data_IF_073568905838
#
_entry.id   IF_073568905838
#
_cell.length_a   1.000
_cell.length_b   1.000
_cell.length_c   1.000
_cell.angle_alpha   90.00
_cell.angle_beta   90.00
_cell.angle_gamma   90.00
#
_symmetry.space_group_name_H-M   'P 1'
#
loop_
_entity.id
_entity.type
_entity.pdbx_description
1 polymer ?
#
# COMPACT_ATOMS: atom_id res chain seq x y z
N UNK A 1 14.10 53.91 -20.99
CA UNK A 1 12.97 52.96 -20.50
C UNK A 1 13.01 51.82 -20.49
N UNK A 2 13.31 51.21 -19.55
CA UNK A 2 13.29 49.51 -19.93
C UNK A 2 12.05 49.16 -19.93
N UNK A 3 11.49 48.23 -20.91
CA UNK A 3 10.32 47.36 -20.82
C UNK A 3 10.42 45.96 -19.93
N UNK A 4 10.32 46.36 -18.61
CA UNK A 4 10.41 44.80 -17.98
C UNK A 4 9.44 43.87 -18.95
N UNK A 5 9.88 42.29 -19.30
CA UNK A 5 9.05 41.63 -19.62
C UNK A 5 8.72 40.52 -18.73
N UNK A 6 7.22 40.41 -18.34
CA UNK A 6 6.98 39.88 -17.14
C UNK A 6 7.19 38.35 -17.51
N UNK A 7 7.83 38.16 -16.64
CA UNK A 7 8.18 36.05 -17.29
C UNK A 7 6.78 35.65 -16.47
N UNK A 8 6.43 34.87 -17.19
CA UNK A 8 5.24 33.86 -16.63
C UNK A 8 5.59 32.95 -16.35
N UNK A 9 5.62 32.81 -14.62
CA UNK A 9 5.66 31.32 -13.96
C UNK A 9 4.67 30.64 -14.39
N UNK A 10 4.39 29.94 -14.89
CA UNK A 10 3.67 28.54 -14.90
C UNK A 10 3.46 27.63 -13.98
N UNK A 11 2.46 27.72 -12.78
CA UNK A 11 2.97 27.30 -11.46
C UNK A 11 3.24 25.84 -12.21
N UNK A 12 4.15 24.82 -11.40
CA UNK A 12 4.74 23.44 -11.44
C UNK A 12 3.56 22.79 -11.10
N UNK A 13 2.90 21.95 -12.07
CA UNK A 13 1.93 20.81 -11.95
C UNK A 13 2.83 19.49 -11.59
N UNK A 14 3.03 19.50 -9.85
CA UNK A 14 3.38 18.75 -8.68
C UNK A 14 2.65 17.33 -9.65
N UNK A 15 2.75 16.57 -10.43
CA UNK A 15 2.09 15.37 -10.98
C UNK A 15 2.48 14.57 -9.75
N UNK A 16 1.77 14.12 -8.25
CA UNK A 16 2.56 13.20 -7.50
C UNK A 16 1.62 11.54 -7.80
N UNK A 17 2.61 10.79 -7.33
CA UNK A 17 2.37 9.79 -7.91
C UNK A 17 2.89 9.06 -6.25
N UNK A 18 1.77 7.74 -5.59
CA UNK A 18 2.17 6.94 -4.19
C UNK A 18 3.37 5.78 -4.81
N UNK A 19 3.01 5.41 -6.22
CA UNK A 19 4.10 4.33 -6.84
C UNK A 19 5.29 3.86 -6.59
N UNK A 20 6.03 3.67 -6.17
CA UNK A 20 7.55 3.60 -6.32
C UNK A 20 8.53 3.45 -7.67
N UNK A 21 7.40 2.25 -8.09
CA UNK A 21 7.50 2.07 -9.54
C UNK A 21 7.82 3.00 -10.45
N UNK A 22 6.85 4.18 -10.05
CA UNK A 22 6.37 5.36 -11.23
C UNK A 22 6.98 6.17 -10.59
N UNK A 23 7.33 6.90 -9.55
CA UNK A 23 8.69 7.49 -9.35
C UNK A 23 9.85 7.13 -9.83
N UNK A 24 10.46 5.94 -9.87
CA UNK A 24 11.60 5.73 -11.08
C UNK A 24 11.31 6.22 -12.18
N UNK A 25 10.21 5.61 -12.80
CA UNK A 25 10.00 6.02 -14.25
C UNK A 25 10.27 7.42 -14.52
N UNK A 26 9.78 8.12 -13.87
CA UNK A 26 9.26 9.70 -13.67
C UNK A 26 11.22 10.29 -13.89
N UNK A 27 12.07 9.79 -13.01
CA UNK A 27 13.67 9.87 -12.98
C UNK A 27 13.94 9.58 -13.85
N UNK A 28 13.71 8.68 -14.89
CA UNK A 28 14.41 8.28 -15.92
C UNK A 28 13.47 7.26 -16.98
N UNK A 29 13.55 7.49 -18.01
CA UNK A 29 12.93 6.96 -19.32
C UNK A 29 12.99 5.57 -19.31
N UNK A 30 14.63 5.19 -19.17
CA UNK A 30 14.76 4.00 -19.74
C UNK A 30 15.10 3.05 -18.59
N UNK A 31 14.49 1.61 -18.37
CA UNK A 31 14.31 0.73 -17.38
C UNK A 31 15.70 -0.19 -16.72
N UNK A 32 16.77 0.63 -17.62
CA UNK A 32 17.94 -0.52 -17.55
C UNK A 32 18.85 0.46 -16.60
N UNK A 33 19.11 1.52 -16.40
CA UNK A 33 19.71 2.51 -15.83
C UNK A 33 19.58 2.82 -14.41
N UNK A 34 20.89 2.02 -13.60
CA UNK A 34 20.92 1.48 -12.13
C UNK A 34 20.47 3.31 -11.06
N UNK A 35 20.25 3.61 -10.19
CA UNK A 35 19.67 4.49 -9.46
C UNK A 35 20.42 4.53 -8.49
N UNK A 36 21.78 5.21 -8.18
CA UNK A 36 22.19 5.02 -6.80
C UNK A 36 21.80 5.34 -5.73
N UNK A 37 21.73 3.79 -5.03
CA UNK A 37 20.87 4.08 -3.47
C UNK A 37 20.05 2.96 -3.97
N UNK A 38 18.88 2.23 -4.87
CA UNK A 38 18.11 1.85 -5.22
C UNK A 38 18.24 1.04 -5.80
N UNK A 39 17.94 -0.63 -5.48
CA UNK A 39 17.76 -2.02 -6.63
C UNK A 39 16.33 -2.25 -6.82
N UNK A 40 16.61 -2.93 -8.50
CA UNK A 40 15.29 -3.12 -8.64
C UNK A 40 15.03 -4.74 -9.07
N UNK A 41 14.14 -5.05 -8.94
CA UNK A 41 13.72 -6.77 -9.16
C UNK A 41 12.91 -6.95 -9.93
N UNK A 42 12.58 -7.46 -11.20
CA UNK A 42 11.43 -7.80 -11.90
C UNK A 42 11.58 -9.49 -11.89
N UNK A 43 9.95 -9.76 -11.56
CA UNK A 43 9.77 -11.22 -11.85
C UNK A 43 7.83 -10.54 -13.07
N UNK A 44 7.97 -11.31 -14.09
CA UNK A 44 6.88 -11.20 -15.66
C UNK A 44 6.49 -12.63 -15.16
N UNK A 45 5.19 -12.83 -15.36
CA UNK A 45 4.96 -13.82 -16.25
C UNK A 45 3.48 -13.37 -16.85
N UNK A 46 3.96 -13.63 -18.32
CA UNK A 46 3.12 -13.28 -19.55
C UNK A 46 1.86 -14.37 -19.83
N UNK A 47 2.12 -15.84 -19.49
CA UNK A 47 0.51 -16.37 -19.41
C UNK A 47 -0.58 -15.91 -18.13
N UNK A 48 0.02 -15.73 -16.93
CA UNK A 48 -0.86 -14.94 -15.90
C UNK A 48 -0.55 -14.18 -16.05
N UNK A 49 -0.67 -12.69 -17.09
CA UNK A 49 -0.35 -11.21 -17.06
C UNK A 49 -0.05 -10.52 -15.88
N UNK A 50 0.69 -10.82 -14.89
CA UNK A 50 1.37 -10.80 -13.58
C UNK A 50 2.76 -10.19 -13.79
N UNK A 51 3.01 -9.41 -13.19
CA UNK A 51 4.10 -8.55 -13.04
C UNK A 51 4.27 -8.28 -11.63
N UNK A 52 5.58 -8.64 -10.97
CA UNK A 52 5.73 -8.31 -9.79
C UNK A 52 7.33 -7.20 -9.74
N UNK A 53 7.53 -6.34 -9.26
CA UNK A 53 8.75 -5.43 -9.32
C UNK A 53 8.66 -5.02 -7.51
N UNK A 54 10.31 -5.28 -7.62
CA UNK A 54 10.74 -5.24 -5.78
C UNK A 54 11.45 -4.55 -6.34
N UNK A 55 11.29 -2.72 -5.43
CA UNK A 55 11.55 -1.80 -5.32
C UNK A 55 12.65 -1.53 -3.61
N UNK A 56 13.73 -1.80 -3.79
CA UNK A 56 14.56 -1.71 -2.26
C UNK A 56 15.02 -0.42 -2.37
N UNK A 57 14.72 -0.07 -1.60
CA UNK A 57 15.67 1.91 -1.46
C UNK A 57 16.76 1.53 -0.28
N UNK A 58 17.80 1.51 -0.47
CA UNK A 58 19.04 1.25 0.42
C UNK A 58 19.30 2.01 1.44
N UNK A 59 19.79 3.83 0.71
CA UNK A 59 20.71 4.69 1.52
C UNK A 59 19.45 5.97 1.29
N UNK A 60 20.08 6.98 1.72
CA UNK A 60 19.67 8.22 1.77
C UNK A 60 19.63 9.12 0.81
N UNK A 61 20.66 8.66 -0.46
CA UNK A 61 20.74 9.43 -1.78
C UNK A 61 19.64 8.13 -2.83
N UNK A 62 19.16 7.42 -2.20
CA UNK A 62 18.06 6.35 -2.79
C UNK A 62 17.32 7.12 -2.59
N UNK A 63 16.52 7.70 -1.26
CA UNK A 63 15.62 7.86 -0.84
C UNK A 63 15.26 9.38 -1.26
N UNK A 64 15.99 10.12 -1.18
CA UNK A 64 16.40 11.54 -1.79
C UNK A 64 16.09 11.37 -3.43
N UNK A 65 16.81 11.04 -4.05
CA UNK A 65 16.37 10.58 -5.64
C UNK A 65 14.72 10.16 -5.76
N UNK A 66 14.89 9.01 -5.17
CA UNK A 66 12.62 8.77 -5.04
C UNK A 66 11.56 9.40 -4.81
N UNK A 67 12.18 10.40 -3.66
CA UNK A 67 10.96 11.13 -3.12
C UNK A 67 10.08 10.03 -2.30
N UNK A 68 10.79 8.38 -1.84
CA UNK A 68 10.45 7.46 -0.77
C UNK A 68 11.44 7.14 0.05
N UNK A 69 10.90 7.07 1.62
CA UNK A 69 11.69 6.35 2.78
C UNK A 69 12.63 5.26 2.16
N UNK A 70 13.85 4.82 2.95
CA UNK A 70 14.34 4.22 2.96
C UNK A 70 13.83 2.59 3.43
N UNK A 71 13.52 1.56 2.47
CA UNK A 71 12.68 0.54 2.81
C UNK A 71 12.66 -0.44 1.62
N UNK A 72 11.53 -1.53 1.19
CA UNK A 72 11.06 -2.31 0.22
C UNK A 72 9.72 -2.11 0.18
N UNK A 73 9.20 -2.43 -1.42
CA UNK A 73 8.39 -1.23 -2.01
C UNK A 73 7.86 -2.68 -2.56
N UNK A 74 6.87 -3.67 -2.90
CA UNK A 74 6.39 -4.38 -3.78
C UNK A 74 5.52 -3.98 -4.81
N UNK A 75 5.46 -3.87 -6.12
CA UNK A 75 3.87 -3.26 -6.74
C UNK A 75 4.17 -4.69 -7.43
N UNK A 76 2.50 -5.28 -7.58
CA UNK A 76 2.04 -6.30 -8.93
C UNK A 76 0.74 -5.50 -8.84
N UNK A 77 1.26 -5.82 -10.78
CA UNK A 77 0.47 -5.40 -11.61
C UNK A 77 -0.56 -5.97 -12.33
N UNK A 78 -1.40 -6.16 -12.79
CA UNK A 78 -2.17 -7.07 -13.83
C UNK A 78 -3.25 -6.48 -13.98
N UNK A 79 -3.44 -6.35 -15.32
CA UNK A 79 -4.53 -5.43 -16.38
C UNK A 79 -5.65 -6.56 -15.93
N UNK A 80 -5.97 -8.04 -15.67
CA UNK A 80 -6.90 -8.48 -15.50
C UNK A 80 -7.85 -8.35 -13.85
N UNK A 81 -6.65 -6.99 -12.95
CA UNK A 81 -7.53 -7.14 -11.70
C UNK A 81 -9.48 -6.35 -11.57
N UNK A 82 -9.02 -5.68 -13.11
CA UNK A 82 -10.31 -4.96 -13.58
C UNK A 82 -11.34 -5.53 -13.75
N UNK A 83 -10.82 -6.75 -14.54
CA UNK A 83 -11.86 -7.45 -15.60
C UNK A 83 -12.71 -8.69 -14.54
N UNK A 84 -13.94 -9.20 -14.59
CA UNK A 84 -14.32 -9.88 -14.45
C UNK A 84 -14.12 -11.28 -14.26
N UNK A 85 -12.44 -11.73 -14.07
CA UNK A 85 -12.18 -12.92 -14.46
C UNK A 85 -12.02 -13.54 -12.96
N UNK A 86 -12.42 -14.89 -12.39
CA UNK A 86 -12.49 -15.14 -11.24
C UNK A 86 -11.10 -16.09 -11.01
N UNK A 87 -10.53 -16.63 -11.92
CA UNK A 87 -9.50 -17.89 -12.23
C UNK A 87 -8.10 -16.55 -12.12
N UNK A 88 -7.93 -15.42 -12.90
CA UNK A 88 -6.93 -14.54 -13.17
C UNK A 88 -6.73 -14.24 -11.18
N UNK A 89 -8.16 -13.65 -11.06
CA UNK A 89 -8.48 -12.93 -9.28
C UNK A 89 -7.64 -14.26 -8.52
N UNK A 90 -7.66 -15.71 -8.32
CA UNK A 90 -7.38 -16.74 -7.95
C UNK A 90 -5.60 -16.26 -7.82
N UNK A 91 -4.72 -16.50 -9.15
CA UNK A 91 -3.55 -16.55 -9.26
C UNK A 91 -3.50 -14.98 -9.09
N UNK A 92 -3.65 -13.56 -8.77
CA UNK A 92 -3.53 -12.73 -8.40
C UNK A 92 -3.30 -12.51 -6.87
N UNK A 93 -4.23 -13.25 -6.53
CA UNK A 93 -4.42 -13.04 -4.92
C UNK A 93 -3.56 -14.13 -4.08
N UNK A 94 -3.03 -15.60 -4.81
CA UNK A 94 -1.65 -16.13 -4.65
C UNK A 94 -0.46 -15.44 -4.15
N UNK A 95 -0.64 -15.01 -5.45
CA UNK A 95 0.78 -13.90 -6.03
C UNK A 95 0.84 -12.16 -4.41
N UNK A 96 -0.32 -12.01 -4.53
CA UNK A 96 -0.26 -11.35 -3.33
C UNK A 96 0.01 -11.33 -2.04
N UNK A 97 -0.88 -13.09 -1.76
CA UNK A 97 -0.28 -13.62 -0.38
C UNK A 97 0.84 -14.17 -0.19
N UNK A 98 1.69 -14.28 -1.70
CA UNK A 98 3.33 -14.51 -1.40
C UNK A 98 4.05 -13.98 -1.30
N UNK A 99 3.63 -12.33 -1.92
CA UNK A 99 4.58 -11.23 -1.50
C UNK A 99 4.45 -10.56 -0.07
N UNK A 100 3.21 -10.73 0.42
CA UNK A 100 2.99 -9.96 1.80
C UNK A 100 3.57 -11.39 3.06
N UNK A 101 4.08 -12.46 2.61
CA UNK A 101 4.85 -12.97 2.92
C UNK A 101 6.62 -12.97 3.59
N UNK A 102 6.23 -12.92 2.33
CA UNK A 102 8.09 -12.66 1.73
C UNK A 102 8.61 -10.99 2.21
N UNK A 103 7.68 -9.80 2.46
CA UNK A 103 8.18 -8.42 2.86
C UNK A 103 8.40 -8.51 4.06
N UNK A 104 7.45 -9.37 5.16
CA UNK A 104 7.79 -9.83 6.71
C UNK A 104 7.75 -10.89 7.10
N UNK A 105 9.01 -11.24 7.65
CA UNK A 105 9.25 -12.71 7.80
C UNK A 105 7.92 -12.41 9.16
N UNK A 106 6.98 -13.42 9.06
CA UNK A 106 5.61 -13.49 10.53
C UNK A 106 5.37 -15.01 10.97
N UNK A 107 5.96 -14.53 12.55
CA UNK A 107 5.52 -15.95 13.07
C UNK A 107 3.89 -16.72 12.99
N UNK A 108 3.83 -17.58 13.31
CA UNK A 108 2.18 -18.05 13.28
C UNK A 108 1.46 -17.41 14.82
N UNK A 109 1.90 -17.20 15.57
CA UNK A 109 1.76 -16.52 16.98
C UNK A 109 1.56 -15.16 16.67
N UNK A 110 1.98 -14.45 15.97
CA UNK A 110 1.80 -12.96 16.10
C UNK A 110 0.90 -12.75 16.00
N UNK A 111 0.30 -11.16 16.59
CA UNK A 111 -0.99 -10.73 16.81
C UNK A 111 -1.15 -9.44 15.86
N UNK A 112 -2.02 -9.94 14.99
CA UNK A 112 -1.73 -8.73 13.17
C UNK A 112 -3.39 -7.83 13.86
N UNK A 113 -2.91 -6.73 13.60
CA UNK A 113 -4.07 -5.42 13.72
C UNK A 113 -4.04 -4.70 11.99
N UNK A 114 -5.47 -5.03 11.20
CA UNK A 114 -5.66 -4.91 9.82
C UNK A 114 -6.40 -3.36 10.13
N UNK A 115 -5.74 -2.49 9.45
CA UNK A 115 -6.34 -1.03 9.13
C UNK A 115 -6.67 -0.65 8.12
N UNK A 116 -8.13 -0.56 7.84
CA UNK A 116 -8.71 0.30 6.86
C UNK A 116 -8.84 1.71 6.75
N UNK A 117 -7.39 2.27 6.20
CA UNK A 117 -7.89 3.64 5.74
C UNK A 117 -8.47 4.33 5.06
N UNK A 118 -9.18 5.44 5.32
CA UNK A 118 -10.14 6.36 4.14
C UNK A 118 -11.67 6.54 4.41
N UNK A 119 -12.45 6.86 4.00
CA UNK A 119 -13.74 7.29 3.78
C UNK A 119 -14.68 6.29 3.35
N UNK A 120 -15.47 5.58 3.85
CA UNK A 120 -16.50 4.77 3.58
C UNK A 120 -17.46 5.83 2.49
N UNK A 121 -18.03 6.68 2.75
CA UNK A 121 -18.95 8.01 1.94
C UNK A 121 -18.23 8.40 0.66
N UNK A 122 -17.19 7.99 0.50
CA UNK A 122 -16.09 8.46 -0.94
C UNK A 122 -15.80 7.31 -1.12
N UNK A 123 -16.16 7.14 -2.78
CA UNK A 123 -16.07 5.70 -3.52
C UNK A 123 -14.83 5.65 -3.69
N UNK A 124 -14.03 6.22 -4.35
CA UNK A 124 -12.35 6.21 -4.85
C UNK A 124 -11.65 6.04 -3.47
N UNK A 125 -12.20 6.68 -2.20
CA UNK A 125 -11.45 6.35 -0.97
C UNK A 125 -11.63 5.12 0.16
N UNK A 126 -13.29 4.26 -0.26
CA UNK A 126 -13.40 3.54 0.61
C UNK A 126 -13.33 1.88 0.16
N UNK A 127 -11.75 2.21 -0.25
CA UNK A 127 -10.90 0.51 -0.38
C UNK A 127 -10.52 -0.36 0.82
N UNK A 128 -10.07 1.12 1.93
CA UNK A 128 -9.58 0.31 3.09
C UNK A 128 -11.21 -0.20 3.95
N UNK A 129 -12.02 0.52 4.00
CA UNK A 129 -13.33 -0.13 4.74
C UNK A 129 -13.81 -1.16 4.33
N UNK A 130 -13.66 -0.98 2.85
CA UNK A 130 -14.04 -2.32 1.76
C UNK A 130 -13.30 -3.45 2.10
N UNK A 131 -12.06 -3.26 2.44
CA UNK A 131 -11.71 -4.73 2.55
C UNK A 131 -11.76 -5.20 4.02
N UNK A 132 -11.80 -4.10 5.04
CA UNK A 132 -11.66 -4.77 6.24
C UNK A 132 -13.34 -5.09 6.63
N UNK A 133 -14.22 -4.81 5.79
CA UNK A 133 -15.32 -5.88 5.84
C UNK A 133 -15.77 -7.26 5.46
N UNK A 134 -14.61 -7.12 4.88
CA UNK A 134 -14.36 -9.00 3.84
C UNK A 134 -13.36 -9.57 5.09
N UNK A 135 -12.44 -9.26 6.39
CA UNK A 135 -11.61 -9.69 6.64
C UNK A 135 -11.75 -10.55 7.65
N UNK A 136 -11.71 -11.95 7.63
CA UNK A 136 -12.31 -12.89 8.78
C UNK A 136 -11.37 -12.82 10.10
N UNK A 137 -11.69 -11.96 10.78
CA UNK A 137 -11.07 -11.67 12.69
C UNK A 137 -11.09 -12.72 13.31
N UNK A 138 -10.15 -13.28 13.78
CA UNK A 138 -10.08 -14.35 14.61
C UNK A 138 -9.78 -14.06 15.99
N UNK A 139 -8.77 -12.52 16.28
CA UNK A 139 -8.66 -13.05 17.66
C UNK A 139 -9.52 -13.12 19.13
N UNK A 140 -10.78 -12.76 19.01
CA UNK A 140 -11.61 -12.73 19.71
C UNK A 140 -12.07 -13.81 20.15
N UNK A 141 -11.76 -15.29 18.64
CA UNK A 141 -12.30 -16.61 18.83
C UNK A 141 -11.14 -17.35 20.01
N UNK A 142 -10.04 -16.63 19.31
CA UNK A 142 -8.70 -17.18 20.37
C UNK A 142 -8.68 -17.00 21.67
N UNK A 143 -9.11 -15.60 21.85
CA UNK A 143 -9.60 -15.07 23.28
C UNK A 143 -10.35 -16.13 24.06
N UNK A 144 -11.68 -16.13 23.25
CA UNK A 144 -12.72 -16.98 23.73
C UNK A 144 -13.10 -18.15 24.45
N UNK A 145 -12.40 -19.07 22.84
CA UNK A 145 -12.85 -20.33 22.35
C UNK A 145 -11.39 -21.24 21.76
N UNK A 146 -10.23 -20.28 21.96
CA UNK A 146 -9.28 -21.44 21.85
C UNK A 146 -8.98 -22.34 21.46
N UNK A 147 -9.83 -23.29 22.14
CA UNK A 147 -9.99 -25.01 21.83
C UNK A 147 -10.68 -26.33 20.57
N UNK A 148 -11.52 -24.59 19.95
CA UNK A 148 -12.26 -24.89 19.09
C UNK A 148 -11.66 -24.12 18.04
N UNK A 149 -10.49 -23.33 17.74
CA UNK A 149 -9.28 -22.61 16.64
C UNK A 149 -8.73 -23.83 16.41
N UNK A 150 -7.77 -23.95 15.24
CA UNK A 150 -7.53 -24.27 14.72
C UNK A 150 -5.65 -23.66 15.03
N UNK A 151 -4.74 -24.40 15.30
CA UNK A 151 -3.28 -23.64 15.76
C UNK A 151 -2.70 -23.33 14.73
N UNK A 152 -3.19 -23.35 12.90
CA UNK A 152 -2.97 -22.69 11.82
C UNK A 152 -3.25 -21.10 12.18
N UNK A 153 -4.11 -20.85 12.32
CA UNK A 153 -5.10 -20.03 12.47
C UNK A 153 -4.27 -18.62 13.59
N UNK A 154 -3.68 -17.89 13.14
CA UNK A 154 -3.37 -16.22 13.42
C UNK A 154 -4.03 -15.45 14.05
N UNK A 155 -4.13 -14.59 15.43
CA UNK A 155 -5.19 -14.01 15.78
C UNK A 155 -4.86 -12.67 14.69
N UNK A 156 -6.03 -12.05 14.58
CA UNK A 156 -6.41 -10.93 13.63
C UNK A 156 -7.66 -10.15 14.08
N UNK A 157 -7.00 -9.03 14.32
CA UNK A 157 -8.50 -8.21 14.36
C UNK A 157 -8.27 -7.13 13.52
N UNK A 158 -9.29 -6.25 12.80
CA UNK A 158 -9.81 -5.28 12.17
C UNK A 158 -10.37 -4.42 12.24
N UNK A 159 -9.97 -2.97 11.93
CA UNK A 159 -10.58 -1.72 12.07
C UNK A 159 -10.73 -0.84 10.86
N UNK A 160 -11.87 -0.28 10.73
CA UNK A 160 -11.71 0.95 9.62
C UNK A 160 -11.86 1.99 10.41
N UNK A 161 -11.10 3.00 10.92
CA UNK A 161 -11.68 4.13 11.99
C UNK A 161 -12.50 5.03 11.48
N UNK A 162 -12.55 5.60 10.02
CA UNK A 162 -13.02 6.17 9.58
C UNK A 162 -11.87 7.64 9.39
N UNK A 163 -12.30 9.13 9.25
CA UNK A 163 -11.78 9.86 8.60
C UNK A 163 -12.11 10.91 9.80
N UNK A 164 -11.16 12.33 10.32
CA UNK A 164 -11.33 13.25 11.14
C UNK A 164 -13.30 13.58 11.22
N UNK A 165 -13.42 13.85 10.05
CA UNK A 165 -14.39 15.07 8.96
C UNK A 165 -15.80 14.30 10.16
N UNK A 166 -15.87 12.99 9.87
CA UNK A 166 -16.62 11.91 10.65
C UNK A 166 -16.92 12.03 11.65
N UNK A 167 -15.25 11.30 12.33
CA UNK A 167 -15.36 11.35 13.76
C UNK A 167 -15.25 12.08 14.90
N UNK A 168 -14.61 13.75 14.43
CA UNK A 168 -13.79 14.06 15.03
C UNK A 168 -12.52 13.96 15.66
N UNK A 169 -12.05 13.07 15.18
CA UNK A 169 -10.64 12.71 16.26
C UNK A 169 -9.95 11.98 14.77
N UNK A 170 -8.69 12.86 15.08
CA UNK A 170 -7.71 12.01 13.90
C UNK A 170 -7.48 10.49 13.79
N UNK A 171 -7.29 10.06 12.47
CA UNK A 171 -7.64 8.97 12.56
C UNK A 171 -6.56 8.09 13.07
N UNK A 172 -4.97 8.51 13.50
CA UNK A 172 -3.88 8.09 13.92
C UNK A 172 -4.18 8.06 15.19
N UNK A 173 -4.86 9.42 15.74
CA UNK A 173 -5.21 8.98 17.38
C UNK A 173 -6.04 7.57 17.59
N UNK A 174 -7.15 7.65 17.05
CA UNK A 174 -7.84 6.02 17.19
C UNK A 174 -7.37 4.66 17.19
N UNK A 175 -5.70 4.98 15.82
CA UNK A 175 -5.46 3.95 15.60
C UNK A 175 -4.30 3.98 17.21
N UNK A 176 -3.13 4.51 17.47
CA UNK A 176 -2.71 5.03 18.80
C UNK A 176 -3.58 4.12 19.65
N UNK A 177 -4.47 4.71 19.86
CA UNK A 177 -5.52 3.99 21.19
C UNK A 177 -5.51 2.58 21.45
N UNK A 178 -6.23 2.38 20.04
CA UNK A 178 -6.10 0.72 19.92
C UNK A 178 -4.68 -0.12 19.97
N UNK A 179 -3.58 0.89 19.19
CA UNK A 179 -2.75 -0.19 19.48
C UNK A 179 -1.47 0.10 20.96
N UNK A 180 -1.94 0.87 21.33
CA UNK A 180 -1.95 0.90 22.81
C UNK A 180 -2.49 0.02 23.87
N UNK A 181 -3.58 -0.30 23.59
CA UNK A 181 -4.74 -1.39 24.48
C UNK A 181 -4.12 -2.98 23.68
N UNK A 182 -4.05 -3.15 22.28
CA UNK A 182 -4.21 -4.71 21.52
C UNK A 182 -2.80 -4.86 22.10
N UNK A 183 -1.82 -4.16 21.40
CA UNK A 183 -0.36 -4.33 21.58
C UNK A 183 -0.30 -5.59 20.11
N UNK A 184 -0.31 -4.73 19.45
CA UNK A 184 -0.21 -6.01 17.72
C UNK A 184 1.52 -5.96 17.65
N UNK A 185 1.61 -7.16 16.95
CA UNK A 185 2.95 -7.80 16.54
C UNK A 185 3.00 -6.70 15.39
N UNK A 186 2.17 -7.06 14.10
CA UNK A 186 1.83 -6.17 13.23
C UNK A 186 0.69 -5.54 12.77
N UNK A 187 0.91 -4.31 12.11
CA UNK A 187 -0.40 -3.32 11.72
C UNK A 187 -0.47 -3.60 10.13
N UNK A 188 -1.09 -4.06 9.35
CA UNK A 188 -1.29 -3.88 8.21
C UNK A 188 -2.01 -2.41 7.91
N UNK A 189 -2.30 -1.85 7.33
CA UNK A 189 -2.70 -0.34 6.89
C UNK A 189 -2.96 -0.68 5.16
N UNK A 190 -4.30 -0.56 5.06
CA UNK A 190 -4.98 -0.77 3.59
C UNK A 190 -5.39 0.81 3.38
N UNK A 191 -4.81 1.24 1.99
CA UNK A 191 -5.36 2.72 1.65
C UNK A 191 -5.35 2.62 0.02
N UNK A 192 -6.47 3.38 0.14
CA UNK A 192 -6.36 3.53 -1.65
C UNK A 192 -5.52 4.49 -2.12
N UNK A 193 -4.19 4.07 -3.00
CA UNK A 193 -3.37 4.91 -4.01
C UNK A 193 -3.79 5.65 -5.22
N UNK A 194 -2.45 7.01 -4.83
CA UNK A 194 -2.93 7.79 -6.12
C UNK A 194 -2.10 7.08 -7.15
N UNK A 195 -2.68 6.74 -8.73
CA UNK A 195 -1.63 6.32 -9.56
C UNK A 195 -1.60 7.56 -10.28
N UNK A 196 -0.56 7.90 -11.27
CA UNK A 196 -0.78 8.80 -12.30
C UNK A 196 -0.76 8.29 -13.20
N UNK A 197 -0.44 6.80 -13.85
CA UNK A 197 -0.54 6.21 -15.15
C UNK A 197 -2.53 5.77 -14.86
N UNK A 198 -3.57 6.10 -15.98
CA UNK A 198 -4.16 5.62 -16.16
C UNK A 198 -4.47 4.41 -16.27
N UNK A 199 -3.78 3.72 -16.66
CA UNK A 199 -3.46 1.84 -17.34
C UNK A 199 -3.58 1.30 -15.92
N UNK A 200 -3.12 2.17 -14.97
CA UNK A 200 -2.31 1.53 -13.87
C UNK A 200 -3.61 1.50 -12.33
N UNK A 201 -4.97 2.43 -12.83
CA UNK A 201 -5.87 2.38 -12.15
C UNK A 201 -6.68 0.97 -11.96
N UNK A 202 -6.96 0.57 -10.77
CA UNK A 202 -7.83 -0.85 -10.49
C UNK A 202 -6.82 -1.53 -10.52
N UNK A 203 -5.65 -2.04 -11.02
CA UNK A 203 -4.44 -3.04 -11.70
C UNK A 203 -3.40 -2.77 -11.20
N UNK A 204 -3.49 -2.05 -10.20
CA UNK A 204 -1.90 -2.79 -9.32
C UNK A 204 -2.30 -2.39 -7.93
N UNK A 205 -1.36 -3.23 -7.39
CA UNK A 205 -1.64 -3.23 -5.79
C UNK A 205 0.00 -2.93 -5.07
N UNK A 206 0.34 -1.95 -4.41
CA UNK A 206 1.62 -1.84 -3.86
C UNK A 206 1.34 -2.16 -2.41
N UNK A 207 2.56 -3.14 -2.13
CA UNK A 207 2.90 -3.11 -0.17
C UNK A 207 4.05 -2.55 0.14
N UNK A 208 4.60 -1.89 0.79
CA UNK A 208 5.90 -1.40 1.47
C UNK A 208 5.75 -1.61 3.08
N UNK A 209 7.26 -1.64 3.63
CA UNK A 209 7.20 -1.43 4.83
C UNK A 209 7.52 -0.60 5.56
N UNK A 210 7.57 0.67 4.82
CA UNK A 210 8.01 2.03 4.98
C UNK A 210 6.37 2.82 6.27
N UNK A 211 5.73 1.85 6.28
CA UNK A 211 4.45 2.65 6.86
C UNK A 211 3.69 3.70 5.93
N UNK A 212 2.60 4.49 6.19
CA UNK A 212 1.24 4.66 6.05
C UNK A 212 2.50 6.48 5.90
N UNK A 213 1.93 7.26 4.56
CA UNK A 213 2.71 8.37 4.59
C UNK A 213 1.65 9.52 4.59
N UNK A 214 1.11 10.21 5.31
CA UNK A 214 0.62 11.93 5.85
C UNK A 214 0.20 12.16 3.74
N UNK A 215 -1.05 12.21 3.10
CA UNK A 215 -1.10 13.21 2.09
C UNK A 215 -1.23 12.32 0.47
N UNK A 216 -1.95 10.73 0.94
CA UNK A 216 -2.33 10.45 -0.12
C UNK A 216 -3.28 10.10 -0.86
N UNK A 217 -4.69 10.25 0.40
CA UNK A 217 -6.16 10.65 -0.46
C UNK A 217 -6.69 11.46 -0.43
N UNK A 218 -6.08 12.49 -0.14
CA UNK A 218 -6.42 14.05 -0.48
C UNK A 218 -5.43 15.01 -1.35
N UNK A 219 -5.44 15.12 -2.49
CA UNK A 219 -4.62 15.91 -3.53
C UNK A 219 -5.29 15.90 -4.87
#
# INVERSE_FOLDING_TARGET
MSKKVVENKDPAFNIRTDLAIESREMIRKEEDVEIPGVKLSIEEDEERKIKVSWVKILNAEGEKQMGKPIGNYVTIESPLMKENDIDAHEEIIKVLAKQLVKIKDLHDDEVILVVGLGNWNITPDALGPKVVSKIFVTRHLLEHIPEQVDESVRPVSAIAPGVMGLTGIETSEIIEGVVKKIKPDLIIAIDALASRKTSRVNTTIQIADTGVHPGSGVG
#
